data_IF_853706099796
#
_entry.id   IF_853706099796
#
_cell.length_a   1.000
_cell.length_b   1.000
_cell.length_c   1.000
_cell.angle_alpha   90.00
_cell.angle_beta   90.00
_cell.angle_gamma   90.00
#
_symmetry.space_group_name_H-M   'P 1'
#
loop_
_entity.id
_entity.type
_entity.pdbx_description
1 polymer ?
#
# COMPACT_ATOMS: atom_id res chain seq x y z
N UNK A 1 1.92 -4.01 21.38
CA UNK A 1 1.55 -3.38 19.97
C UNK A 1 -0.07 -3.33 19.93
N UNK A 2 -0.60 -4.25 19.94
CA UNK A 2 -2.22 -3.97 19.83
C UNK A 2 -2.92 -3.14 20.88
N UNK A 3 -2.53 -2.99 21.74
CA UNK A 3 -3.07 -2.45 22.98
C UNK A 3 -2.46 -0.93 22.63
N UNK A 4 -1.45 -0.62 22.46
CA UNK A 4 -0.47 1.01 22.44
C UNK A 4 -1.05 1.50 20.44
N UNK A 5 -1.07 0.56 19.34
CA UNK A 5 -1.21 0.77 17.93
C UNK A 5 -2.63 0.10 17.27
N UNK A 6 -2.75 0.82 17.10
CA UNK A 6 -4.43 0.19 16.28
C UNK A 6 -3.56 -1.05 14.61
N UNK A 7 -4.04 -1.99 14.93
CA UNK A 7 -3.87 -3.22 13.72
C UNK A 7 -2.35 -3.25 13.65
N UNK A 8 -1.39 -3.09 15.05
CA UNK A 8 -0.11 -3.27 14.58
C UNK A 8 -0.25 -4.37 15.49
N UNK A 9 0.57 -6.00 15.03
CA UNK A 9 0.25 -6.71 16.34
C UNK A 9 1.62 -7.01 16.92
N UNK A 10 2.57 -7.07 15.97
CA UNK A 10 4.27 -7.02 16.75
C UNK A 10 5.11 -6.17 15.33
N UNK A 11 6.27 -5.91 16.31
CA UNK A 11 7.26 -5.08 15.46
C UNK A 11 7.75 -6.61 15.71
N UNK A 12 9.02 -6.17 14.43
CA UNK A 12 9.90 -6.87 13.60
C UNK A 12 11.53 -6.78 14.44
N UNK A 13 12.17 -7.58 15.33
CA UNK A 13 13.02 -7.37 16.15
C UNK A 13 14.20 -8.08 15.63
N UNK A 14 15.21 -7.29 15.75
CA UNK A 14 16.61 -8.41 15.04
C UNK A 14 17.81 -7.51 16.38
N UNK A 15 18.54 -8.35 16.30
CA UNK A 15 19.76 -8.20 16.75
C UNK A 15 20.78 -7.83 16.24
N UNK A 16 22.20 -6.58 16.65
CA UNK A 16 23.42 -6.48 15.82
C UNK A 16 24.33 -7.32 16.80
N UNK A 17 25.25 -7.55 16.44
CA UNK A 17 26.70 -7.98 16.72
C UNK A 17 26.87 -7.51 18.10
N UNK A 18 26.46 -6.17 18.48
CA UNK A 18 27.11 -5.73 19.93
C UNK A 18 25.90 -5.82 20.74
N UNK A 19 25.05 -6.90 20.28
CA UNK A 19 23.72 -7.22 20.97
C UNK A 19 22.30 -6.26 21.05
N UNK A 20 22.56 -4.86 20.53
CA UNK A 20 21.65 -3.99 20.27
C UNK A 20 20.28 -4.05 20.18
N UNK A 21 19.17 -4.21 20.17
CA UNK A 21 18.08 -4.81 19.45
C UNK A 21 17.95 -3.76 18.72
N UNK A 22 17.13 -3.86 17.54
CA UNK A 22 16.65 -3.64 16.25
C UNK A 22 15.46 -3.44 16.09
N UNK A 23 14.34 -2.33 15.58
CA UNK A 23 13.39 -2.76 14.86
C UNK A 23 13.42 -2.40 13.61
N UNK A 24 13.18 -3.22 12.99
CA UNK A 24 13.57 -3.66 11.70
C UNK A 24 11.72 -3.17 10.62
N UNK A 25 10.26 -3.95 10.87
CA UNK A 25 9.43 -3.85 10.37
C UNK A 25 8.67 -3.81 11.65
N UNK A 26 7.33 -4.07 11.12
CA UNK A 26 6.02 -4.26 11.94
C UNK A 26 5.53 -5.27 10.94
N UNK A 27 4.28 -5.97 11.57
CA UNK A 27 3.30 -6.89 11.22
C UNK A 27 1.62 -6.48 11.96
N UNK A 28 0.84 -6.83 10.39
CA UNK A 28 -0.34 -5.94 11.08
C UNK A 28 -1.40 -7.36 11.61
N UNK A 29 -2.17 -7.10 12.26
CA UNK A 29 -3.65 -7.86 12.99
C UNK A 29 -4.02 -9.37 11.66
N UNK A 30 -4.04 -8.65 10.79
CA UNK A 30 -4.29 -9.13 8.90
C UNK A 30 -3.63 -9.99 8.49
N UNK A 31 -2.27 -10.11 8.68
CA UNK A 31 -0.56 -10.80 8.54
C UNK A 31 -0.22 -10.00 7.77
N UNK A 32 -0.04 -8.44 7.15
CA UNK A 32 0.46 -7.96 6.57
C UNK A 32 1.81 -7.51 7.09
N UNK A 33 2.74 -7.62 6.75
CA UNK A 33 4.20 -6.97 6.74
C UNK A 33 4.68 -5.78 5.67
N UNK A 34 5.48 -5.24 7.48
CA UNK A 34 5.53 -3.44 6.50
C UNK A 34 6.96 -3.32 7.19
N UNK A 35 7.84 -2.89 6.34
CA UNK A 35 9.13 -3.28 6.54
C UNK A 35 9.57 -1.56 6.37
N UNK A 36 10.84 -1.36 7.67
CA UNK A 36 11.10 0.30 7.80
C UNK A 36 12.13 0.61 6.57
N UNK A 37 11.73 1.86 6.59
CA UNK A 37 13.59 2.14 5.47
C UNK A 37 14.79 2.35 6.55
N UNK A 38 14.51 2.62 7.75
CA UNK A 38 15.40 2.80 8.64
C UNK A 38 15.15 1.56 9.71
N UNK A 39 16.10 0.94 10.24
CA UNK A 39 16.12 0.34 11.45
C UNK A 39 15.87 1.39 12.32
N UNK A 40 14.94 1.35 13.55
CA UNK A 40 15.28 1.40 14.95
C UNK A 40 15.66 1.41 15.96
N UNK A 41 16.75 1.72 16.62
CA UNK A 41 16.84 1.32 18.11
C UNK A 41 15.99 1.40 18.96
N UNK A 42 16.20 0.22 19.48
CA UNK A 42 15.33 -0.18 20.59
C UNK A 42 16.22 -0.05 22.16
N UNK A 43 16.54 1.19 22.54
CA UNK A 43 17.56 1.11 23.77
C UNK A 43 17.19 2.27 24.62
N UNK A 44 17.62 2.27 25.55
CA UNK A 44 16.85 3.43 26.56
C UNK A 44 15.67 3.20 27.14
N UNK A 45 14.82 4.54 27.27
CA UNK A 45 13.74 4.70 27.60
C UNK A 45 12.94 4.46 26.61
N UNK A 46 11.55 3.89 27.38
CA UNK A 46 10.71 2.94 26.45
C UNK A 46 9.82 3.91 25.31
N UNK A 47 9.57 5.07 25.92
CA UNK A 47 8.67 6.25 25.53
C UNK A 47 9.61 6.79 24.22
N UNK A 48 10.99 7.05 24.27
CA UNK A 48 11.77 7.98 23.51
C UNK A 48 12.17 6.71 22.08
N UNK A 49 12.35 5.46 22.37
CA UNK A 49 12.49 4.87 21.33
C UNK A 49 11.38 3.74 20.81
N UNK A 50 9.70 3.95 21.42
CA UNK A 50 8.54 4.04 20.50
C UNK A 50 8.10 5.02 19.61
N UNK A 51 8.36 5.87 20.19
CA UNK A 51 8.26 7.09 19.45
C UNK A 51 9.14 7.39 18.42
N UNK A 52 10.26 7.28 18.56
CA UNK A 52 10.99 7.19 17.36
C UNK A 52 10.58 6.01 16.13
N UNK A 53 9.80 4.44 16.89
CA UNK A 53 9.43 3.82 15.74
C UNK A 53 8.02 4.05 15.04
N UNK A 54 7.27 4.66 15.58
CA UNK A 54 6.04 5.68 15.15
C UNK A 54 6.25 6.56 14.21
N UNK A 55 7.00 6.85 14.83
CA UNK A 55 7.68 8.28 13.38
C UNK A 55 8.18 7.51 11.77
N UNK A 56 9.31 6.22 12.35
CA UNK A 56 9.41 5.43 11.22
C UNK A 56 8.73 4.52 10.17
N UNK A 57 7.42 4.12 11.35
CA UNK A 57 5.97 3.64 10.52
C UNK A 57 5.61 4.51 9.63
N UNK A 58 5.26 5.87 10.03
CA UNK A 58 4.68 7.18 9.34
C UNK A 58 5.69 7.21 7.94
N UNK A 59 6.75 7.41 8.39
CA UNK A 59 8.20 7.39 7.04
C UNK A 59 8.00 6.47 6.70
N UNK A 60 8.14 5.28 6.34
CA UNK A 60 8.09 4.22 6.15
C UNK A 60 7.30 3.47 5.29
N UNK A 61 5.64 4.24 5.72
CA UNK A 61 4.25 4.08 5.04
C UNK A 61 4.39 5.28 3.43
N UNK A 62 4.59 6.19 4.27
CA UNK A 62 4.63 7.37 2.85
C UNK A 62 5.48 7.28 1.48
N UNK A 63 6.35 6.29 2.20
CA UNK A 63 7.59 6.38 1.52
C UNK A 63 6.98 5.00 0.06
N UNK A 64 6.88 3.86 0.70
CA UNK A 64 5.57 2.88 0.28
C UNK A 64 4.77 2.97 -0.72
N UNK A 65 3.43 3.79 0.31
CA UNK A 65 2.52 4.60 -0.60
C UNK A 65 2.82 5.31 -2.04
N UNK A 66 4.07 6.09 -2.09
CA UNK A 66 4.25 7.07 -2.65
C UNK A 66 4.92 6.08 -3.97
N UNK A 67 5.78 5.69 -3.77
CA UNK A 67 6.47 4.21 -4.70
C UNK A 67 5.75 3.30 -5.16
N UNK A 68 4.50 2.93 -4.88
CA UNK A 68 3.03 2.25 -5.57
C UNK A 68 2.27 2.88 -6.32
N UNK A 69 2.13 4.05 -5.94
CA UNK A 69 1.52 5.20 -6.87
C UNK A 69 2.37 5.47 -7.95
N UNK A 70 3.59 5.62 -8.11
CA UNK A 70 4.49 5.77 -8.71
C UNK A 70 4.74 4.73 -10.21
N UNK A 71 4.40 3.51 -9.15
CA UNK A 71 5.15 2.07 -10.00
C UNK A 71 3.92 1.60 -11.21
N UNK A 72 2.56 2.06 -10.70
CA UNK A 72 1.07 1.88 -11.33
C UNK A 72 1.30 1.86 -12.70
N UNK A 73 2.08 2.85 -13.65
CA UNK A 73 1.79 3.03 -14.65
C UNK A 73 3.09 2.22 -15.64
N UNK A 74 4.16 1.07 -14.93
CA UNK A 74 5.14 0.32 -15.53
C UNK A 74 4.47 -0.91 -15.91
N UNK A 75 3.33 -0.70 -16.81
CA UNK A 75 2.62 -1.91 -17.86
C UNK A 75 2.68 -3.17 -16.93
N UNK A 76 2.20 -3.10 -15.62
CA UNK A 76 1.52 -4.46 -15.30
C UNK A 76 0.45 -5.07 -14.81
N UNK A 77 -0.58 -5.93 -15.46
CA UNK A 77 -1.62 -5.78 -14.96
C UNK A 77 -1.86 -5.46 -13.63
N UNK A 78 -3.41 -4.66 -13.01
CA UNK A 78 -3.30 -4.44 -11.96
C UNK A 78 -3.81 -5.29 -10.91
N UNK A 79 -4.49 -6.43 -11.41
CA UNK A 79 -4.02 -7.47 -10.29
C UNK A 79 -2.93 -8.07 -9.80
N UNK A 80 -2.31 -8.12 -10.65
CA UNK A 80 -0.18 -8.11 -10.10
C UNK A 80 0.43 -7.28 -9.64
N UNK A 81 0.14 -6.08 -10.11
CA UNK A 81 0.30 -5.15 -9.06
C UNK A 81 0.05 -5.19 -7.50
N UNK A 82 -1.51 -5.41 -7.60
CA UNK A 82 -1.96 -5.17 -6.29
C UNK A 82 -1.62 -6.20 -5.24
N UNK A 83 -1.43 -7.97 -5.56
CA UNK A 83 -0.62 -8.91 -4.45
C UNK A 83 0.64 -8.57 -4.38
N UNK A 84 1.52 -7.20 -4.78
CA UNK A 84 2.29 -7.43 -4.19
C UNK A 84 2.59 -6.11 -3.44
N UNK A 85 1.35 -5.02 -3.19
CA UNK A 85 1.84 -4.61 -2.39
C UNK A 85 0.46 -4.37 -1.43
N UNK A 86 1.12 -3.90 0.16
CA UNK A 86 -0.10 -3.92 1.16
C UNK A 86 -1.68 -3.36 0.76
N UNK A 87 -2.50 -4.18 1.36
CA UNK A 87 -3.84 -3.60 0.84
C UNK A 87 -4.57 -2.72 0.73
N UNK A 88 -4.09 -1.77 2.15
CA UNK A 88 -4.32 -0.54 2.10
C UNK A 88 -3.55 0.75 1.18
N UNK A 89 -2.58 0.06 1.08
CA UNK A 89 -1.69 0.78 0.06
C UNK A 89 -2.20 0.74 -1.71
N UNK A 90 -2.65 -0.12 -1.54
CA UNK A 90 -3.71 -0.37 -3.17
C UNK A 90 -4.30 0.32 -2.92
N UNK A 91 -5.18 0.29 -2.33
CA UNK A 91 -6.52 1.23 -1.91
C UNK A 91 -6.22 2.57 -1.80
N UNK A 92 -5.24 3.34 -1.48
CA UNK A 92 -5.26 4.32 -1.85
C UNK A 92 -4.61 4.91 -2.68
N UNK A 93 -3.52 3.68 -3.71
CA UNK A 93 -2.80 4.34 -5.17
C UNK A 93 -4.27 4.00 -6.02
N UNK A 94 -5.14 3.10 -5.92
CA UNK A 94 -6.40 2.87 -6.53
C UNK A 94 -7.17 4.29 -6.72
N UNK A 95 -7.46 4.86 -5.90
CA UNK A 95 -8.10 6.10 -5.44
C UNK A 95 -7.55 7.17 -6.04
N UNK A 96 -6.23 7.44 -6.04
CA UNK A 96 -5.23 8.16 -6.90
C UNK A 96 -5.53 8.43 -8.64
N UNK A 97 -5.40 6.97 -9.04
CA UNK A 97 -5.36 6.84 -10.22
C UNK A 97 -6.49 6.82 -10.49
N UNK A 98 -7.39 6.39 -10.31
CA UNK A 98 -9.41 6.12 -10.41
C UNK A 98 -9.59 8.41 -10.71
N UNK A 99 -9.59 8.99 -9.47
CA UNK A 99 -9.62 10.19 -9.91
C UNK A 99 -9.20 10.79 -10.65
N UNK A 100 -7.72 10.74 -11.10
CA UNK A 100 -6.99 11.06 -12.60
C UNK A 100 -7.98 11.05 -13.92
N UNK A 101 -7.83 9.26 -13.64
CA UNK A 101 -8.55 8.64 -14.88
C UNK A 101 -9.99 8.94 -14.89
N UNK A 102 -10.88 9.79 -14.05
CA UNK A 102 -12.09 10.12 -14.28
C UNK A 102 -11.86 11.80 -14.84
N UNK A 103 -11.38 12.13 -14.07
CA UNK A 103 -10.71 13.67 -14.33
C UNK A 103 -10.39 13.92 -15.56
N UNK A 104 -9.65 13.09 -16.20
CA UNK A 104 -9.38 12.80 -17.78
C UNK A 104 -10.75 12.46 -18.72
N UNK A 105 -11.36 11.69 -17.87
CA UNK A 105 -12.52 11.41 -18.95
C UNK A 105 -13.74 12.71 -19.00
N UNK A 106 -13.62 13.27 -18.05
CA UNK A 106 -14.44 14.43 -18.09
C UNK A 106 -14.23 15.63 -18.91
N UNK A 107 -13.12 15.89 -19.19
CA UNK A 107 -12.20 16.55 -19.97
C UNK A 107 -12.41 16.42 -21.32
N UNK A 108 -11.88 15.39 -21.69
CA UNK A 108 -12.00 14.85 -23.47
C UNK A 108 -13.47 14.61 -23.53
N UNK A 109 -14.35 14.75 -22.68
CA UNK A 109 -15.97 15.06 -22.41
C UNK A 109 -16.69 16.43 -22.77
N UNK A 110 -15.99 17.44 -22.21
CA UNK A 110 -15.69 18.40 -22.20
C UNK A 110 -14.60 19.58 -23.43
N UNK A 111 -14.20 18.94 -23.78
CA UNK A 111 -13.28 19.12 -25.09
C UNK A 111 -13.67 18.60 -26.53
N UNK A 112 -14.71 18.25 -26.48
CA UNK A 112 -15.34 17.64 -27.62
C UNK A 112 -14.64 16.47 -28.26
N UNK A 113 -13.31 16.10 -27.55
CA UNK A 113 -12.36 15.20 -28.22
C UNK A 113 -13.50 13.99 -28.53
N UNK A 114 -13.84 13.46 -27.65
CA UNK A 114 -14.43 11.87 -27.22
C UNK A 114 -15.88 11.93 -26.36
N UNK A 115 -17.23 12.15 -26.98
CA UNK A 115 -18.35 12.11 -26.26
C UNK A 115 -18.95 10.97 -25.76
N UNK A 116 -18.18 9.69 -25.71
CA UNK A 116 -18.27 8.34 -25.67
C UNK A 116 -16.89 8.05 -24.40
N UNK A 117 -16.14 9.29 -23.88
CA UNK A 117 -14.82 9.08 -23.14
C UNK A 117 -15.78 8.31 -21.52
N UNK A 118 -16.62 8.74 -21.11
CA UNK A 118 -17.06 8.34 -19.63
C UNK A 118 -18.16 6.79 -20.00
N UNK A 119 -18.23 6.75 -21.14
CA UNK A 119 -18.62 5.09 -21.51
C UNK A 119 -17.76 4.31 -21.78
N UNK A 120 -16.69 4.56 -22.46
CA UNK A 120 -15.69 3.90 -22.45
C UNK A 120 -14.99 3.20 -21.15
N UNK A 121 -14.35 4.83 -20.43
CA UNK A 121 -14.02 4.43 -18.63
C UNK A 121 -14.51 3.36 -18.05
N UNK A 122 -16.03 3.47 -18.08
CA UNK A 122 -17.17 2.60 -17.57
C UNK A 122 -17.23 1.50 -17.52
N UNK A 123 -16.49 1.07 -19.25
CA UNK A 123 -16.79 -0.42 -19.98
C UNK A 123 -14.80 -0.92 -19.33
N UNK A 124 -14.04 -0.10 -19.00
CA UNK A 124 -12.60 -0.38 -18.83
C UNK A 124 -12.92 -1.20 -17.06
N UNK A 125 -13.52 -0.10 -16.19
CA UNK A 125 -14.07 -0.20 -14.69
C UNK A 125 -14.57 -1.74 -14.76
N UNK A 126 -15.58 -1.89 -15.20
CA UNK A 126 -16.05 -3.40 -15.31
C UNK A 126 -15.56 -4.19 -15.89
N UNK A 127 -14.14 -3.96 -17.06
CA UNK A 127 -13.36 -5.11 -17.49
C UNK A 127 -12.22 -5.36 -16.09
N UNK A 128 -11.60 -4.32 -15.28
CA UNK A 128 -10.59 -4.74 -13.61
C UNK A 128 -12.11 -5.58 -12.98
N UNK A 129 -13.13 -5.02 -12.60
CA UNK A 129 -13.97 -5.76 -11.46
C UNK A 129 -13.57 -7.44 -12.09
N UNK A 130 -14.04 -7.77 -13.50
CA UNK A 130 -14.22 -8.95 -13.80
C UNK A 130 -12.94 -9.41 -13.62
N UNK A 131 -11.78 -8.58 -13.76
CA UNK A 131 -10.32 -9.51 -13.34
C UNK A 131 -10.27 -9.71 -12.49
N UNK A 132 -10.52 -8.72 -11.54
CA UNK A 132 -10.47 -9.21 -10.04
C UNK A 132 -11.19 -10.21 -9.38
N UNK A 133 -12.32 -10.34 -9.90
CA UNK A 133 -12.99 -11.58 -9.31
C UNK A 133 -13.15 -12.87 -10.02
N UNK A 134 -12.35 -12.57 -11.27
CA UNK A 134 -11.68 -13.95 -12.01
C UNK A 134 -10.44 -14.12 -11.09
N UNK A 135 -9.78 -13.89 -10.15
CA UNK A 135 -8.67 -13.68 -9.33
C UNK A 135 -9.06 -14.36 -8.09
N UNK A 136 -9.94 -13.50 -7.91
CA UNK A 136 -10.47 -14.34 -6.62
C UNK A 136 -10.79 -15.40 -6.00
N UNK A 137 -11.76 -15.99 -7.38
CA UNK A 137 -12.05 -17.41 -7.63
C UNK A 137 -11.12 -18.16 -7.72
N UNK A 138 -9.90 -18.06 -8.40
CA UNK A 138 -8.40 -19.08 -8.57
C UNK A 138 -8.25 -19.17 -6.90
N UNK A 139 -7.30 -20.38 -6.97
CA UNK A 139 -6.44 -20.99 -5.57
C UNK A 139 -5.22 -19.45 -5.34
N UNK A 140 -5.59 -18.67 -4.10
CA UNK A 140 -5.13 -17.91 -3.80
C UNK A 140 -4.29 -18.32 -2.50
N UNK A 141 -2.88 -18.29 -2.59
CA UNK A 141 -2.32 -18.29 -0.85
C UNK A 141 -2.78 -17.10 -0.31
N UNK A 142 -2.75 -17.76 0.93
CA UNK A 142 -2.71 -17.17 2.20
C UNK A 142 -1.82 -16.09 2.48
N UNK A 143 -1.41 -14.94 2.98
CA UNK A 143 -1.18 -13.80 3.38
C UNK A 143 -0.50 -14.45 4.72
#
# INVERSE_FOLDING_TARGET
>A
MIKMFDNVLRLDLTRTENGVQLAIGMQSSEGEHMEFRNPVECAGRIDEWLTQVEAEMVTSNRRITKKAIYRYCDAQPRVEWALRHQGMVVLASSQVWWTWEVEEAFRRLGSNEDKTALKAYAKHLRGQLKEVVARIRADLSPN
#
